data_IF_921285031521
#
_entry.id   IF_921285031521
#
_cell.length_a   1.000
_cell.length_b   1.000
_cell.length_c   1.000
_cell.angle_alpha   90.00
_cell.angle_beta   90.00
_cell.angle_gamma   90.00
#
_symmetry.space_group_name_H-M   'P 1'
#
loop_
_entity.id
_entity.type
_entity.pdbx_description
1 polymer ?
#
# COMPACT_ATOMS: atom_id res chain seq x y z
N UNK A 1 -27.61 39.55 31.21
CA UNK A 1 -27.93 39.69 29.94
C UNK A 1 -28.35 40.81 29.77
N UNK A 2 -28.15 40.98 28.44
CA UNK A 2 -28.30 42.50 27.95
C UNK A 2 -29.86 42.80 27.54
N UNK A 3 -29.92 43.98 27.88
CA UNK A 3 -31.50 44.36 27.55
C UNK A 3 -32.12 44.37 26.12
N UNK A 4 -31.53 44.02 24.92
CA UNK A 4 -31.96 43.63 24.01
C UNK A 4 -31.90 42.10 23.83
N UNK A 5 -31.49 41.06 24.47
CA UNK A 5 -31.46 39.72 24.75
C UNK A 5 -32.98 39.52 25.78
N UNK A 6 -33.41 40.23 26.85
CA UNK A 6 -34.72 39.96 27.03
C UNK A 6 -35.44 40.70 26.31
N UNK A 7 -36.00 41.63 25.47
CA UNK A 7 -36.37 41.75 24.60
C UNK A 7 -36.84 40.85 23.31
N UNK A 8 -35.62 40.16 23.34
CA UNK A 8 -35.68 38.81 22.14
C UNK A 8 -36.58 38.01 22.68
N UNK A 9 -36.43 36.89 23.94
CA UNK A 9 -36.86 36.31 24.35
C UNK A 9 -38.25 36.32 24.93
N UNK A 10 -38.55 37.60 25.47
CA UNK A 10 -40.26 37.75 26.03
C UNK A 10 -41.07 36.97 25.26
N UNK A 11 -41.55 35.99 26.23
CA UNK A 11 -42.68 35.10 25.65
C UNK A 11 -42.21 33.68 25.36
N UNK A 12 -40.75 33.68 25.05
CA UNK A 12 -40.36 32.36 24.96
C UNK A 12 -39.74 31.40 26.21
N UNK A 13 -40.67 30.28 26.94
CA UNK A 13 -40.08 29.61 28.12
C UNK A 13 -38.46 29.46 27.99
N UNK A 14 -37.46 30.04 28.38
CA UNK A 14 -36.40 29.81 28.54
C UNK A 14 -35.50 28.81 30.08
N UNK A 15 -35.56 27.60 29.67
CA UNK A 15 -34.47 26.82 30.99
C UNK A 15 -33.42 27.46 31.09
N UNK A 16 -32.97 27.58 32.94
CA UNK A 16 -31.19 27.63 32.75
C UNK A 16 -30.69 26.99 32.60
N UNK A 17 -29.94 27.16 31.62
CA UNK A 17 -29.14 25.92 30.61
C UNK A 17 -27.52 26.33 31.19
N UNK A 18 -26.54 25.30 32.04
CA UNK A 18 -25.48 25.85 32.61
C UNK A 18 -24.48 24.94 31.44
N UNK A 19 -24.67 25.64 30.13
CA UNK A 19 -23.47 25.32 29.49
C UNK A 19 -21.90 24.68 29.99
N UNK A 20 -21.32 25.18 31.10
CA UNK A 20 -19.98 24.71 31.48
C UNK A 20 -20.62 22.99 31.83
N UNK A 21 -21.55 23.21 33.00
CA UNK A 21 -21.76 21.69 34.03
C UNK A 21 -22.08 20.89 33.03
N UNK A 22 -23.21 21.08 32.00
CA UNK A 22 -23.26 20.24 31.15
C UNK A 22 -22.39 19.44 29.90
N UNK A 23 -21.94 21.18 29.29
CA UNK A 23 -20.80 20.19 28.51
C UNK A 23 -19.78 19.51 30.01
N UNK A 24 -19.45 19.69 30.48
CA UNK A 24 -18.39 18.97 31.33
C UNK A 24 -18.85 17.06 31.60
N UNK A 25 -20.19 17.08 31.91
CA UNK A 25 -20.48 15.99 32.19
C UNK A 25 -20.70 14.89 30.88
N UNK A 26 -20.95 15.33 29.68
CA UNK A 26 -20.80 15.10 28.68
C UNK A 26 -19.47 14.80 27.77
N UNK A 27 -18.22 15.92 28.33
CA UNK A 27 -17.00 15.58 28.07
C UNK A 27 -16.76 14.70 28.73
N UNK A 28 -17.26 14.34 30.20
CA UNK A 28 -16.54 12.92 30.87
C UNK A 28 -16.92 11.76 30.72
N UNK A 29 -18.18 11.94 30.10
CA UNK A 29 -18.43 10.63 29.70
C UNK A 29 -18.37 10.04 28.57
N UNK A 30 -18.04 10.78 27.64
CA UNK A 30 -17.17 10.26 26.04
C UNK A 30 -16.18 10.44 26.39
N UNK A 31 -15.12 11.06 27.36
CA UNK A 31 -13.68 9.98 27.73
C UNK A 31 -13.73 9.23 28.04
N UNK A 32 -14.52 8.94 29.01
CA UNK A 32 -14.56 7.58 29.34
C UNK A 32 -15.25 6.41 28.68
N UNK A 33 -16.19 6.51 28.09
CA UNK A 33 -16.11 5.68 26.89
C UNK A 33 -15.59 5.40 25.99
N UNK A 34 -14.64 6.75 25.15
CA UNK A 34 -13.95 6.44 24.70
C UNK A 34 -12.43 5.34 25.20
N UNK A 35 -12.34 5.87 25.93
CA UNK A 35 -11.40 4.95 26.90
C UNK A 35 -11.97 3.45 26.59
N UNK A 36 -12.54 3.37 27.56
CA UNK A 36 -12.91 1.70 27.10
C UNK A 36 -13.31 1.02 25.99
N UNK A 37 -13.81 1.90 24.85
CA UNK A 37 -13.92 1.20 23.59
C UNK A 37 -12.52 1.15 22.86
N UNK A 38 -11.79 2.36 23.42
CA UNK A 38 -9.89 1.80 22.94
C UNK A 38 -9.47 0.90 23.84
N UNK A 39 -9.34 0.47 24.70
CA UNK A 39 -9.11 -0.77 25.29
C UNK A 39 -10.08 -2.20 25.18
N UNK A 40 -11.28 -2.23 24.91
CA UNK A 40 -11.70 -3.42 24.52
C UNK A 40 -11.76 -3.52 22.76
N UNK A 41 -11.17 -2.48 22.04
CA UNK A 41 -10.92 -2.51 20.49
C UNK A 41 -9.42 -2.22 20.13
N UNK A 42 -8.92 -2.28 21.30
CA UNK A 42 -7.33 -2.06 20.95
C UNK A 42 -6.61 -2.94 20.18
N UNK A 43 -5.88 -2.78 19.04
CA UNK A 43 -5.10 -3.16 18.02
C UNK A 43 -3.85 -3.47 18.44
N UNK A 44 -3.66 -4.60 18.21
CA UNK A 44 -1.89 -4.98 18.24
C UNK A 44 -1.30 -4.73 17.34
N UNK A 45 -0.19 -3.70 17.52
CA UNK A 45 0.68 -2.85 16.64
C UNK A 45 1.89 -4.02 15.68
N UNK A 46 1.47 -3.89 14.41
CA UNK A 46 2.17 -5.12 14.17
C UNK A 46 3.46 -4.28 13.39
N UNK A 47 4.77 -4.55 13.37
CA UNK A 47 5.78 -3.75 13.22
C UNK A 47 5.99 -4.28 11.44
N UNK A 48 6.37 -3.13 10.96
CA UNK A 48 6.66 -3.30 9.45
C UNK A 48 7.52 -3.96 9.41
N UNK A 49 7.29 -5.16 8.02
CA UNK A 49 8.07 -5.88 7.61
C UNK A 49 9.54 -5.40 7.20
N UNK A 50 10.76 -5.74 7.34
CA UNK A 50 12.17 -5.12 6.68
C UNK A 50 12.63 -5.90 6.09
N UNK A 51 13.07 -5.35 5.29
CA UNK A 51 14.21 -6.08 4.18
C UNK A 51 14.96 -7.22 5.32
N UNK A 52 15.78 -6.53 6.39
CA UNK A 52 16.67 -7.10 6.76
C UNK A 52 16.00 -8.70 7.55
N UNK A 53 14.35 -8.28 8.09
CA UNK A 53 14.08 -9.60 9.07
C UNK A 53 13.70 -10.75 7.32
N UNK A 54 13.31 -9.96 6.20
CA UNK A 54 13.20 -10.90 4.95
C UNK A 54 14.67 -11.56 4.77
N UNK A 55 15.68 -11.18 4.92
CA UNK A 55 16.84 -11.75 4.54
C UNK A 55 17.50 -12.51 5.66
N UNK A 56 16.97 -12.18 6.78
CA UNK A 56 17.53 -13.50 7.65
C UNK A 56 16.55 -14.36 7.85
N UNK A 57 14.98 -14.20 7.81
CA UNK A 57 14.18 -15.34 8.26
C UNK A 57 13.20 -16.35 7.06
N UNK A 58 13.65 -15.39 5.91
CA UNK A 58 12.94 -16.20 4.48
C UNK A 58 14.19 -16.02 3.79
N UNK A 59 15.59 -16.10 3.67
CA UNK A 59 16.70 -15.73 3.00
C UNK A 59 16.75 -16.23 1.47
N UNK A 60 15.48 -17.82 1.55
CA UNK A 60 15.62 -18.20 0.23
C UNK A 60 14.60 -17.41 -0.71
N UNK A 61 13.58 -16.78 -0.19
CA UNK A 61 12.25 -15.73 -0.59
C UNK A 61 12.78 -14.69 -0.99
N UNK A 62 13.68 -14.04 -0.01
CA UNK A 62 15.11 -12.88 -0.67
C UNK A 62 15.76 -12.94 -1.74
N UNK A 63 16.11 -14.02 -1.68
CA UNK A 63 16.68 -14.44 -3.25
C UNK A 63 16.31 -14.48 -4.79
N UNK A 64 14.96 -15.36 -3.98
CA UNK A 64 14.05 -15.43 -5.20
C UNK A 64 13.66 -14.20 -5.93
N UNK A 65 13.36 -12.97 -4.93
CA UNK A 65 13.13 -11.63 -5.42
C UNK A 65 14.22 -11.35 -6.24
N UNK A 66 15.45 -10.96 -5.92
CA UNK A 66 16.39 -10.62 -7.11
C UNK A 66 16.60 -11.20 -8.17
N UNK A 67 16.51 -12.66 -7.90
CA UNK A 67 16.58 -13.94 -8.94
C UNK A 67 15.50 -13.45 -10.59
N UNK A 68 13.86 -13.43 -9.70
CA UNK A 68 12.40 -13.13 -10.44
C UNK A 68 12.94 -11.73 -11.28
N UNK A 69 14.07 -10.72 -10.40
CA UNK A 69 14.20 -9.32 -10.90
C UNK A 69 15.10 -9.64 -12.14
N UNK A 70 15.84 -10.66 -11.75
CA UNK A 70 17.40 -10.33 -12.86
C UNK A 70 16.62 -11.09 -14.27
N UNK A 71 15.84 -12.02 -14.17
CA UNK A 71 14.80 -12.57 -15.17
C UNK A 71 14.27 -11.98 -15.87
N UNK A 72 13.61 -10.55 -15.23
CA UNK A 72 12.69 -9.76 -15.42
C UNK A 72 11.42 -10.70 -15.74
N UNK A 73 11.22 -11.23 -14.58
CA UNK A 73 9.84 -11.64 -13.89
C UNK A 73 9.26 -11.52 -12.59
N UNK A 74 9.43 -10.20 -12.12
CA UNK A 74 9.27 -9.62 -11.13
C UNK A 74 7.95 -8.84 -11.14
N UNK A 75 7.57 -8.88 -10.37
CA UNK A 75 5.84 -7.86 -10.21
C UNK A 75 6.33 -6.35 -10.63
N UNK A 76 7.70 -5.65 -10.29
CA UNK A 76 7.88 -4.76 -11.04
C UNK A 76 8.34 -4.58 -12.03
N UNK A 77 8.86 -5.55 -12.76
CA UNK A 77 9.51 -5.54 -13.97
C UNK A 77 8.24 -5.60 -15.24
N UNK A 78 7.08 -5.99 -15.02
CA UNK A 78 6.13 -6.40 -15.82
C UNK A 78 4.58 -5.77 -15.55
N UNK A 79 5.08 -4.45 -14.69
CA UNK A 79 3.83 -3.37 -13.98
C UNK A 79 3.19 -3.00 -14.74
N UNK A 80 3.83 -2.35 -15.47
CA UNK A 80 3.75 -0.98 -17.14
C UNK A 80 3.39 0.23 -16.76
N UNK A 81 2.95 1.26 -17.15
CA UNK A 81 3.21 2.39 -16.86
C UNK A 81 2.14 2.57 -15.07
N UNK A 82 2.64 4.01 -14.34
CA UNK A 82 3.96 4.50 -14.59
C UNK A 82 5.72 4.46 -14.43
N UNK A 83 5.61 2.95 -14.24
CA UNK A 83 7.04 2.48 -14.29
C UNK A 83 7.84 1.97 -15.03
N UNK A 84 6.92 0.95 -16.21
CA UNK A 84 7.95 0.69 -17.46
C UNK A 84 6.86 0.64 -18.50
N UNK A 85 7.52 0.54 -19.57
CA UNK A 85 6.81 0.70 -20.71
C UNK A 85 6.01 -0.90 -21.34
N UNK A 86 6.05 -1.91 -20.46
CA UNK A 86 5.00 -3.20 -20.64
C UNK A 86 3.71 -2.62 -20.46
N UNK A 87 2.44 -3.04 -21.19
CA UNK A 87 1.49 -2.88 -21.49
C UNK A 87 0.78 -4.38 -21.44
N UNK A 88 1.33 -5.40 -20.88
CA UNK A 88 0.71 -6.73 -20.84
C UNK A 88 -0.38 -6.64 -19.75
N UNK A 89 0.22 -6.11 -18.85
CA UNK A 89 -0.51 -5.72 -17.52
C UNK A 89 -1.33 -4.53 -17.17
N UNK A 90 -1.64 -4.09 -18.34
CA UNK A 90 -2.24 -2.69 -17.70
C UNK A 90 -3.26 -2.55 -17.73
N UNK A 91 -3.92 -1.62 -16.65
CA UNK A 91 -5.20 -2.06 -16.16
C UNK A 91 -5.65 -0.85 -17.16
N UNK A 92 -7.05 -1.70 -17.56
CA UNK A 92 -7.89 -0.99 -18.52
C UNK A 92 -9.06 -1.07 -18.52
N UNK A 93 -9.89 0.07 -18.75
CA UNK A 93 -11.69 -0.17 -19.05
C UNK A 93 -12.15 -0.11 -20.69
N UNK A 94 -12.96 -0.71 -20.87
CA UNK A 94 -13.34 -0.25 -22.44
C UNK A 94 -12.48 -0.06 -23.07
N UNK A 95 -11.32 -0.54 -23.19
CA UNK A 95 -10.06 -0.63 -23.95
C UNK A 95 -9.51 0.61 -24.02
N UNK A 96 -9.53 1.46 -22.79
CA UNK A 96 -8.80 2.55 -22.55
C UNK A 96 -7.58 2.43 -21.58
N UNK A 97 -6.55 2.23 -21.27
CA UNK A 97 -5.64 2.71 -20.68
C UNK A 97 -5.37 3.60 -19.77
N UNK A 98 -6.04 4.12 -19.16
CA UNK A 98 -5.85 5.30 -18.81
C UNK A 98 -3.83 5.72 -18.23
N UNK A 99 -3.42 4.55 -17.63
CA UNK A 99 -2.04 4.90 -17.25
C UNK A 99 -1.22 5.52 -18.68
N UNK A 100 -1.46 4.25 -19.36
CA UNK A 100 -0.87 4.70 -20.54
C UNK A 100 -1.19 5.69 -21.49
N UNK A 101 -1.90 6.61 -21.06
CA UNK A 101 -2.38 8.08 -21.80
C UNK A 101 -1.32 9.00 -21.25
N UNK A 102 -1.01 8.56 -20.24
CA UNK A 102 -0.11 9.47 -19.12
C UNK A 102 1.71 8.99 -19.39
N UNK A 103 1.71 7.63 -19.83
CA UNK A 103 3.25 6.92 -19.70
C UNK A 103 3.82 6.62 -18.26
N UNK A 104 5.17 6.70 -19.36
CA UNK A 104 5.81 6.18 -17.73
C UNK A 104 6.74 7.47 -17.17
N UNK A 105 6.03 7.85 -15.81
CA UNK A 105 6.75 9.27 -15.17
C UNK A 105 7.24 9.16 -13.84
N UNK A 106 7.68 7.91 -13.46
CA UNK A 106 8.34 7.64 -12.50
C UNK A 106 9.25 6.20 -12.55
N UNK A 107 10.10 6.15 -14.15
CA UNK A 107 10.80 5.00 -14.54
C UNK A 107 11.64 4.49 -13.38
N UNK A 108 11.35 2.92 -13.39
CA UNK A 108 12.01 1.84 -12.54
C UNK A 108 12.76 1.16 -13.54
N UNK A 109 13.84 0.54 -13.09
CA UNK A 109 15.06 -0.21 -13.98
C UNK A 109 14.95 -1.14 -12.84
N UNK A 110 14.35 -2.45 -13.10
CA UNK A 110 14.38 -2.84 -11.72
C UNK A 110 15.64 -3.74 -11.68
N UNK A 111 16.13 -4.52 -12.91
CA UNK A 111 17.60 -4.86 -12.49
C UNK A 111 18.62 -3.96 -12.26
N UNK A 112 18.85 -2.49 -12.36
CA UNK A 112 19.60 -1.81 -11.94
C UNK A 112 19.01 -0.95 -11.12
N UNK A 113 18.03 -0.50 -10.47
CA UNK A 113 17.83 -0.09 -9.11
C UNK A 113 17.90 -0.97 -7.65
N UNK A 114 17.47 -2.26 -8.00
CA UNK A 114 17.13 -2.93 -7.02
C UNK A 114 18.44 -4.19 -7.07
N UNK A 115 19.16 -4.59 -8.26
CA UNK A 115 20.25 -5.36 -8.17
C UNK A 115 21.66 -4.92 -8.11
N UNK A 116 21.78 -4.01 -9.60
CA UNK A 116 22.99 -3.44 -10.21
C UNK A 116 23.76 -2.67 -9.12
N UNK A 117 22.54 -1.28 -8.97
CA UNK A 117 23.61 -0.50 -7.57
C UNK A 117 23.75 -0.77 -6.41
N UNK A 118 22.79 -1.60 -6.02
CA UNK A 118 22.88 -1.82 -4.44
C UNK A 118 24.13 -2.73 -4.65
N UNK A 119 24.32 -3.72 -5.67
CA UNK A 119 25.66 -4.10 -5.83
C UNK A 119 26.82 -3.25 -5.81
N UNK A 120 26.67 -2.43 -6.95
CA UNK A 120 27.59 -1.80 -6.98
C UNK A 120 28.35 -0.74 -5.92
N UNK A 121 26.97 -0.24 -4.95
CA UNK A 121 28.03 0.20 -3.79
C UNK A 121 28.56 -0.39 -2.74
N UNK A 122 27.92 -1.78 -2.75
CA UNK A 122 28.75 -2.59 -1.86
C UNK A 122 30.22 -3.01 -2.69
N UNK A 123 30.67 -2.68 -3.77
CA UNK A 123 31.61 -3.47 -4.71
C UNK A 123 32.74 -2.03 -4.40
N UNK A 124 32.49 -1.32 -3.59
CA UNK A 124 33.52 -0.59 -3.39
C UNK A 124 34.67 -0.61 -2.24
N UNK A 125 33.82 -1.60 -1.14
CA UNK A 125 34.40 -2.46 -0.16
C UNK A 125 34.94 -3.75 -0.27
N UNK A 126 33.91 -4.60 -0.86
CA UNK A 126 34.09 -6.34 -1.42
C UNK A 126 34.70 -6.11 -2.70
N UNK A 127 35.78 -6.63 -3.09
CA UNK A 127 36.09 -6.75 -4.23
C UNK A 127 35.86 -8.54 -5.01
N UNK A 128 35.31 -8.88 -4.32
CA UNK A 128 34.51 -10.20 -4.74
C UNK A 128 33.26 -9.81 -5.34
N UNK A 129 32.47 -8.99 -5.26
CA UNK A 129 31.35 -8.38 -5.47
C UNK A 129 31.61 -7.54 -6.57
N UNK A 130 32.62 -6.75 -6.70
CA UNK A 130 33.03 -5.90 -7.83
C UNK A 130 33.68 -6.93 -8.70
N UNK A 131 34.17 -7.97 -8.88
CA UNK A 131 34.83 -8.75 -9.87
C UNK A 131 33.68 -9.28 -10.58
N UNK A 132 33.04 -10.02 -9.84
CA UNK A 132 31.55 -10.70 -10.21
C UNK A 132 30.85 -9.72 -10.68
N UNK A 133 30.53 -8.38 -10.62
CA UNK A 133 29.49 -7.71 -11.31
C UNK A 133 30.45 -7.20 -12.46
N UNK A 134 31.99 -7.09 -12.66
CA UNK A 134 32.75 -6.90 -13.96
C UNK A 134 32.20 -7.61 -15.29
N UNK A 135 32.41 -9.52 -14.38
CA UNK A 135 32.10 -10.35 -15.11
C UNK A 135 30.53 -10.56 -15.78
N UNK A 136 29.94 -10.05 -14.84
CA UNK A 136 28.19 -10.14 -15.14
C UNK A 136 28.03 -9.11 -16.20
N UNK A 137 28.51 -8.47 -16.02
CA UNK A 137 28.31 -6.52 -17.69
C UNK A 137 29.08 -7.42 -18.51
N UNK A 138 30.22 -7.89 -18.57
CA UNK A 138 31.21 -8.31 -20.17
C UNK A 138 30.56 -9.20 -20.41
N UNK A 139 29.97 -10.75 -19.40
CA UNK A 139 29.24 -11.56 -20.57
C UNK A 139 27.81 -11.00 -21.03
N UNK A 140 27.62 -12.11 -22.78
CA UNK A 140 26.91 -11.96 -23.44
C UNK A 140 25.61 -11.89 -22.62
N UNK A 141 24.00 -11.20 -23.04
CA UNK A 141 22.79 -11.48 -22.99
C UNK A 141 22.20 -12.84 -22.68
N UNK A 142 22.57 -13.90 -23.60
CA UNK A 142 21.98 -15.56 -23.56
C UNK A 142 22.93 -16.11 -22.52
N UNK A 143 24.13 -15.56 -22.35
CA UNK A 143 25.23 -16.25 -20.62
C UNK A 143 24.67 -16.06 -19.86
N UNK A 144 24.10 -14.44 -19.70
CA UNK A 144 23.78 -14.05 -18.20
C UNK A 144 22.06 -14.62 -17.72
N UNK A 145 21.63 -15.06 -18.86
CA UNK A 145 20.42 -15.72 -18.67
C UNK A 145 20.39 -16.92 -18.21
N UNK A 146 21.19 -17.60 -18.87
CA UNK A 146 21.87 -18.91 -18.28
C UNK A 146 22.04 -19.22 -17.07
N UNK A 147 22.96 -18.23 -16.44
CA UNK A 147 23.26 -18.07 -15.37
C UNK A 147 22.52 -17.72 -14.52
N UNK A 148 21.61 -16.93 -14.89
CA UNK A 148 20.60 -16.49 -13.99
C UNK A 148 19.07 -17.24 -13.85
N UNK A 149 19.02 -18.22 -14.91
CA UNK A 149 18.27 -19.09 -15.04
C UNK A 149 18.62 -20.77 -14.37
N UNK A 150 19.91 -21.24 -14.10
CA UNK A 150 20.40 -22.00 -13.89
C UNK A 150 20.31 -21.76 -11.97
N UNK A 151 20.73 -20.33 -11.70
CA UNK A 151 20.29 -20.38 -10.32
C UNK A 151 19.02 -19.94 -9.75
N UNK A 152 18.33 -19.43 -10.25
CA UNK A 152 16.69 -19.21 -9.98
C UNK A 152 16.26 -21.14 -9.77
N UNK A 153 16.79 -21.95 -10.70
CA UNK A 153 16.01 -23.20 -10.37
C UNK A 153 16.63 -23.49 -9.40
N UNK A 154 18.19 -23.63 -9.02
CA UNK A 154 18.33 -23.96 -8.28
C UNK A 154 18.03 -23.88 -6.30
N UNK A 155 17.85 -22.43 -6.48
CA UNK A 155 16.94 -21.91 -5.61
C UNK A 155 15.61 -22.67 -5.13
N UNK A 156 15.10 -23.49 -6.15
CA UNK A 156 13.44 -23.90 -5.48
C UNK A 156 14.05 -25.33 -4.56
N UNK A 157 15.27 -25.77 -5.07
CA UNK A 157 15.56 -26.93 -3.94
C UNK A 157 16.59 -26.75 -2.90
N UNK A 158 17.22 -24.95 -2.54
CA UNK A 158 17.87 -24.70 -1.95
C UNK A 158 17.81 -25.02 -0.48
N UNK A 159 18.78 -24.98 0.83
CA UNK A 159 18.28 -25.40 2.38
C UNK A 159 19.19 -24.34 2.94
N UNK A 160 18.67 -23.95 4.28
CA UNK A 160 19.46 -23.20 4.77
C UNK A 160 20.15 -23.50 5.53
N UNK A 161 21.31 -23.53 5.60
CA UNK A 161 22.52 -24.39 6.96
C UNK A 161 23.42 -23.21 7.58
N UNK A 162 23.21 -23.18 8.83
CA UNK A 162 23.87 -22.16 9.26
C UNK A 162 23.46 -20.36 8.93
N UNK A 163 22.37 -20.00 8.60
CA UNK A 163 22.08 -18.73 7.98
C UNK A 163 22.44 -18.39 6.94
N UNK A 164 23.33 -19.72 6.37
CA UNK A 164 23.74 -19.79 4.71
C UNK A 164 22.92 -20.08 3.54
N UNK A 165 21.90 -19.70 2.37
CA UNK A 165 21.50 -20.33 1.81
C UNK A 165 22.48 -21.25 0.69
N UNK A 166 22.75 -22.98 0.86
CA UNK A 166 23.31 -23.29 0.18
C UNK A 166 22.42 -23.94 -1.13
N UNK A 167 22.71 -23.72 -2.21
CA UNK A 167 21.68 -24.34 -3.83
C UNK A 167 22.71 -24.98 -3.85
N UNK A 168 22.19 -26.33 -4.69
CA UNK A 168 22.89 -27.51 -5.33
C UNK A 168 24.01 -26.83 -6.83
N UNK A 169 25.01 -27.76 -6.85
CA UNK A 169 25.64 -26.96 -7.23
C UNK A 169 25.34 -27.09 -8.42
N UNK A 170 26.22 -26.05 -9.59
CA UNK A 170 25.94 -25.86 -10.86
C UNK A 170 26.57 -24.62 -11.72
N UNK A 171 26.89 -24.80 -12.65
CA UNK A 171 26.88 -23.15 -13.47
C UNK A 171 26.32 -22.37 -13.14
N UNK A 172 26.86 -21.41 -12.17
CA UNK A 172 26.04 -19.86 -11.98
C UNK A 172 26.93 -18.95 -12.57
N UNK A 173 27.27 -18.88 -13.06
CA UNK A 173 28.68 -17.69 -12.89
C UNK A 173 28.86 -16.86 -11.94
N UNK A 174 28.82 -15.59 -11.93
CA UNK A 174 29.34 -14.62 -10.89
C UNK A 174 27.56 -14.00 -10.36
N UNK A 175 26.68 -14.70 -10.87
CA UNK A 175 25.07 -14.77 -10.21
C UNK A 175 25.45 -15.07 -8.79
N UNK A 176 26.21 -16.24 -8.42
CA UNK A 176 26.05 -16.95 -6.90
C UNK A 176 26.76 -15.91 -5.70
N UNK A 177 27.56 -15.55 -6.34
CA UNK A 177 28.71 -14.27 -5.41
C UNK A 177 28.01 -12.62 -5.64
N UNK A 178 26.93 -12.15 -6.16
CA UNK A 178 26.13 -11.33 -6.26
C UNK A 178 24.94 -11.77 -5.44
N UNK A 179 24.41 -12.61 -5.80
CA UNK A 179 23.31 -12.56 -5.12
C UNK A 179 23.56 -13.04 -3.31
N UNK A 180 24.64 -13.63 -2.77
CA UNK A 180 25.80 -13.66 -1.48
C UNK A 180 25.54 -12.32 -0.93
N UNK A 181 26.32 -11.18 -1.66
CA UNK A 181 26.64 -9.47 -1.68
C UNK A 181 25.02 -9.17 -1.35
N UNK A 182 24.40 -9.70 -2.55
CA UNK A 182 23.04 -8.97 -1.61
C UNK A 182 22.22 -9.37 -0.55
N UNK A 183 22.29 -10.50 -0.23
CA UNK A 183 21.54 -11.18 1.11
C UNK A 183 22.13 -10.54 1.93
N UNK A 184 23.82 -10.51 2.08
CA UNK A 184 24.58 -9.90 3.18
C UNK A 184 24.14 -8.48 3.46
N UNK A 185 23.91 -7.98 2.37
CA UNK A 185 23.35 -6.17 2.43
C UNK A 185 21.90 -5.88 2.63
N UNK A 186 21.00 -6.70 2.66
CA UNK A 186 19.69 -7.83 3.55
C UNK A 186 20.24 -7.96 4.42
N UNK A 187 20.80 -8.64 5.53
CA UNK A 187 21.19 -9.06 6.76
C UNK A 187 21.45 -7.92 7.65
N UNK A 188 22.93 -6.98 6.72
CA UNK A 188 23.15 -5.71 7.43
C UNK A 188 22.12 -4.62 7.78
N UNK A 189 20.88 -4.47 7.47
CA UNK A 189 19.86 -3.49 7.22
C UNK A 189 20.43 -2.09 6.48
N UNK A 190 21.22 -2.51 5.31
CA UNK A 190 21.44 -1.50 4.34
C UNK A 190 21.29 -1.46 3.44
N UNK A 191 20.06 -2.18 2.61
CA UNK A 191 19.82 -2.28 1.20
C UNK A 191 18.98 -1.25 1.43
N UNK A 192 18.18 -0.76 2.06
CA UNK A 192 17.05 0.23 1.38
C UNK A 192 17.95 1.61 1.51
N UNK A 193 18.78 2.06 2.21
CA UNK A 193 20.22 2.74 1.68
C UNK A 193 20.32 2.64 0.34
N UNK A 194 20.91 1.19 -0.05
CA UNK A 194 21.61 1.82 -0.81
C UNK A 194 21.03 1.27 -2.32
N UNK A 195 19.64 1.49 -2.25
CA UNK A 195 18.59 1.59 -2.92
C UNK A 195 18.24 3.23 -3.28
N UNK A 196 18.35 3.75 -2.22
CA UNK A 196 18.07 5.44 -2.07
C UNK A 196 19.30 6.03 -2.47
N UNK A 197 20.18 5.62 -2.56
CA UNK A 197 21.93 6.14 -2.38
C UNK A 197 21.94 6.98 -3.93
N UNK A 198 20.62 6.32 -4.76
CA UNK A 198 21.17 7.28 -6.27
C UNK A 198 20.65 8.24 -6.98
N UNK A 199 19.94 9.24 -6.12
CA UNK A 199 19.13 9.78 -6.33
C UNK A 199 19.32 11.43 -6.41
N UNK A 200 20.35 11.67 -5.61
CA UNK A 200 20.78 12.81 -5.74
C UNK A 200 22.34 12.86 -4.71
N UNK A 201 23.46 12.83 -4.99
CA UNK A 201 24.62 13.28 -3.66
C UNK A 201 24.11 14.20 -2.77
N UNK A 202 23.10 15.23 -2.32
CA UNK A 202 22.31 16.08 -1.70
C UNK A 202 21.24 15.29 -0.81
N UNK A 203 20.70 13.98 -1.06
CA UNK A 203 19.71 13.58 -0.56
C UNK A 203 19.72 13.11 0.45
N UNK A 204 19.80 13.98 1.75
CA UNK A 204 20.25 13.83 3.30
C UNK A 204 19.05 13.56 3.57
N UNK A 205 17.66 14.19 3.15
CA UNK A 205 16.05 13.85 3.75
C UNK A 205 15.71 13.28 2.10
N UNK A 206 15.16 12.31 2.30
CA UNK A 206 14.87 11.77 1.12
C UNK A 206 13.34 11.56 1.70
N UNK A 207 12.41 12.21 0.61
CA UNK A 207 10.44 11.95 0.64
C UNK A 207 10.27 10.79 -0.37
N UNK A 208 11.15 10.31 -0.87
CA UNK A 208 10.37 8.92 -1.88
C UNK A 208 10.77 8.31 -1.72
N UNK A 209 10.00 7.48 -1.22
CA UNK A 209 10.81 5.51 -0.77
C UNK A 209 10.08 4.46 -2.07
N UNK A 210 9.87 5.00 -3.15
CA UNK A 210 8.96 4.62 -4.21
C UNK A 210 9.81 2.94 -4.57
N UNK A 211 10.66 3.18 -4.46
CA UNK A 211 11.65 1.85 -4.62
C UNK A 211 11.70 0.76 -3.76
N UNK A 212 12.32 0.99 -2.40
CA UNK A 212 12.20 -0.01 -1.19
C UNK A 212 10.37 -0.39 -0.96
N UNK A 213 9.47 0.56 -1.41
CA UNK A 213 7.87 -0.37 -1.35
C UNK A 213 7.77 -0.78 -2.45
N UNK A 214 8.58 -1.06 -3.18
CA UNK A 214 8.26 -2.01 -4.62
C UNK A 214 8.94 -3.26 -4.70
N UNK A 215 9.80 -3.24 -3.91
CA UNK A 215 11.10 -4.32 -4.18
C UNK A 215 10.07 -5.59 -3.63
N UNK A 216 9.79 -5.65 -2.86
CA UNK A 216 9.12 -7.20 -2.23
C UNK A 216 7.83 -7.40 -2.30
N UNK A 217 7.22 -6.02 -3.49
CA UNK A 217 5.65 -6.21 -3.35
C UNK A 217 4.94 -7.50 -3.72
N UNK A 218 6.02 -8.07 -4.69
CA UNK A 218 5.41 -9.83 -4.93
C UNK A 218 4.92 -10.94 -3.79
N UNK A 219 5.73 -12.05 -4.11
CA UNK A 219 5.05 -13.05 -3.38
C UNK A 219 5.26 -12.75 -2.00
N UNK A 220 6.48 -11.90 -1.43
CA UNK A 220 6.72 -11.76 0.01
C UNK A 220 5.49 -10.64 0.58
N UNK A 221 5.19 -9.58 0.42
CA UNK A 221 4.11 -9.01 1.00
C UNK A 221 2.76 -9.69 0.65
N UNK A 222 2.55 -10.53 -0.35
CA UNK A 222 1.31 -11.08 -0.64
C UNK A 222 1.65 -12.32 0.65
N UNK A 223 2.08 -12.86 0.69
CA UNK A 223 2.20 -14.01 1.96
C UNK A 223 2.42 -13.42 3.29
N UNK A 224 2.93 -12.39 3.05
CA UNK A 224 2.30 -11.34 4.85
C UNK A 224 1.02 -11.15 4.73
N UNK A 225 0.75 -10.14 4.17
CA UNK A 225 -0.86 -9.58 3.62
C UNK A 225 -2.10 -10.45 4.00
N UNK A 226 -1.75 -12.02 3.02
CA UNK A 226 -2.31 -13.23 3.22
C UNK A 226 -2.42 -13.85 5.09
N UNK A 227 -1.21 -13.66 5.67
CA UNK A 227 -1.30 -13.76 7.10
C UNK A 227 -1.77 -13.35 7.76
N UNK A 228 -1.94 -11.84 7.45
CA UNK A 228 -3.02 -10.77 8.36
C UNK A 228 -4.25 -10.51 8.05
N UNK A 229 -4.74 -11.11 6.96
CA UNK A 229 -6.25 -11.28 6.42
C UNK A 229 -6.24 -9.61 6.27
N UNK A 230 -5.36 -9.23 5.24
CA UNK A 230 -5.11 -7.96 4.47
C UNK A 230 -5.40 -8.40 3.22
N UNK A 231 -5.47 -9.28 2.28
CA UNK A 231 -6.06 -9.44 0.81
C UNK A 231 -7.50 -8.23 0.47
N UNK A 232 -6.92 -8.28 -0.39
CA UNK A 232 -9.04 -7.48 -0.91
C UNK A 232 -10.05 -8.29 -0.94
N UNK A 233 -9.54 -9.25 -1.30
CA UNK A 233 -10.75 -10.68 -0.46
C UNK A 233 -11.07 -10.85 0.87
N UNK A 234 -10.50 -10.10 1.75
CA UNK A 234 -10.36 -9.93 3.21
C UNK A 234 -10.68 -8.71 3.59
N UNK A 235 -11.45 -8.23 3.29
CA UNK A 235 -11.67 -6.33 3.29
C UNK A 235 -10.18 -6.11 3.82
N UNK A 236 -9.11 -6.56 3.41
CA UNK A 236 -8.08 -5.49 3.23
C UNK A 236 -7.70 -4.24 3.58
N UNK A 237 -8.18 -3.63 2.50
CA UNK A 237 -8.45 -2.31 2.47
C UNK A 237 -8.89 -1.59 4.09
N UNK A 238 -9.62 -2.07 4.93
CA UNK A 238 -10.55 -1.62 5.97
C UNK A 238 -9.73 -2.08 7.05
N UNK A 239 -9.86 -3.48 6.91
CA UNK A 239 -8.57 -4.84 8.18
C UNK A 239 -7.50 -3.87 8.22
N UNK A 240 -7.06 -2.54 8.73
CA UNK A 240 -6.05 -2.47 9.35
C UNK A 240 -5.88 -3.56 11.03
N UNK A 241 -4.64 -4.21 10.63
CA UNK A 241 -4.15 -5.27 11.87
C UNK A 241 -4.83 -5.00 13.17
N UNK A 242 -5.48 -5.26 13.76
CA UNK A 242 -6.27 -4.85 14.67
C UNK A 242 -7.30 -4.08 15.43
N UNK A 243 -7.12 -2.85 14.47
CA UNK A 243 -8.01 -1.69 14.86
C UNK A 243 -9.54 -2.52 14.43
N UNK A 244 -10.64 -2.75 15.14
CA UNK A 244 -12.21 -2.16 14.79
C UNK A 244 -12.74 -1.35 14.80
N UNK A 245 -13.66 -0.91 14.26
CA UNK A 245 -13.89 -1.68 12.47
C UNK A 245 -12.47 -0.70 11.57
N UNK A 246 -11.28 -0.46 11.93
CA UNK A 246 -10.62 0.12 10.94
C UNK A 246 -10.30 0.98 10.09
N UNK A 247 -10.40 1.41 9.33
CA UNK A 247 -10.60 2.33 8.01
C UNK A 247 -12.24 1.90 7.77
N UNK A 248 -12.80 2.23 8.23
CA UNK A 248 -14.11 2.00 7.95
C UNK A 248 -15.01 2.78 7.28
N UNK A 249 -14.59 4.18 7.16
CA UNK A 249 -14.55 5.07 5.54
C UNK A 249 -14.57 4.53 4.20
N UNK A 250 -13.71 3.44 4.36
CA UNK A 250 -13.41 2.57 2.88
C UNK A 250 -14.14 1.60 2.77
N UNK A 251 -14.76 1.00 3.43
CA UNK A 251 -15.57 0.06 3.22
C UNK A 251 -16.29 0.24 1.83
N UNK A 252 -17.23 1.30 1.70
CA UNK A 252 -17.66 1.65 0.19
C UNK A 252 -16.59 1.32 -1.06
N UNK A 253 -15.79 1.21 -0.50
CA UNK A 253 -14.60 1.06 -1.38
C UNK A 253 -14.69 -0.91 -1.30
N UNK A 254 -14.20 -0.70 0.02
CA UNK A 254 -13.27 -2.61 -0.31
C UNK A 254 -15.12 -3.80 -0.44
N UNK A 255 -15.67 -3.21 -0.38
CA UNK A 255 -17.54 -3.50 -0.65
C UNK A 255 -17.44 -4.06 -1.94
N UNK A 256 -16.88 -3.52 -2.94
CA UNK A 256 -16.45 -3.79 -4.57
C UNK A 256 -15.80 -5.13 -4.88
N UNK A 257 -14.82 -5.31 -4.07
CA UNK A 257 -13.97 -6.29 -4.08
C UNK A 257 -14.53 -7.84 -3.24
N UNK A 258 -15.69 -7.57 -3.14
CA UNK A 258 -16.80 -8.97 -2.16
C UNK A 258 -17.46 -9.48 -3.38
N UNK A 259 -17.48 -9.31 -4.86
CA UNK A 259 -18.61 -9.12 -5.54
C UNK A 259 -18.32 -9.37 -6.96
N UNK A 260 -18.94 -10.25 -7.54
CA UNK A 260 -18.32 -10.67 -9.39
C UNK A 260 -18.91 -9.56 -9.90
N UNK A 261 -18.42 -8.90 -10.94
CA UNK A 261 -17.49 -9.02 -11.70
C UNK A 261 -16.02 -8.71 -10.82
N UNK A 262 -16.13 -7.85 -10.31
CA UNK A 262 -14.85 -6.69 -9.37
C UNK A 262 -14.31 -7.78 -8.83
N UNK A 263 -14.43 -8.98 -7.52
CA UNK A 263 -13.92 -9.53 -6.99
C UNK A 263 -12.99 -10.53 -8.17
N UNK A 264 -12.78 -10.78 -9.03
CA UNK A 264 -12.72 -11.64 -10.32
C UNK A 264 -11.77 -10.73 -11.31
N UNK A 265 -11.92 -9.20 -11.42
CA UNK A 265 -11.75 -8.64 -12.66
C UNK A 265 -9.81 -8.34 -12.28
N UNK A 266 -9.17 -8.82 -13.24
CA UNK A 266 -7.64 -7.82 -13.37
C UNK A 266 -7.63 -6.00 -12.75
N UNK A 267 -8.38 -5.78 -13.38
CA UNK A 267 -9.21 -4.41 -13.90
C UNK A 267 -9.75 -3.66 -12.09
N UNK A 268 -9.79 -4.55 -11.37
CA UNK A 268 -10.89 -4.73 -9.65
C UNK A 268 -10.63 -3.02 -9.32
N UNK A 269 -9.51 -2.52 -9.43
CA UNK A 269 -9.01 -1.85 -8.81
C UNK A 269 -9.65 -0.02 -9.41
N UNK A 270 -9.45 -0.08 -11.15
CA UNK A 270 -9.37 0.57 -12.38
C UNK A 270 -10.94 1.05 -11.68
N UNK A 271 -11.51 -0.44 -11.92
CA UNK A 271 -13.25 -0.05 -11.65
C UNK A 271 -14.00 0.56 -10.78
N UNK A 272 -13.31 -0.16 -9.62
CA UNK A 272 -14.13 0.14 -8.17
C UNK A 272 -13.52 1.88 -8.17
N UNK A 273 -12.84 2.35 -8.45
CA UNK A 273 -11.99 3.83 -8.39
C UNK A 273 -12.99 4.39 -9.17
N UNK A 274 -12.69 4.12 -10.36
CA UNK A 274 -13.99 5.08 -11.49
C UNK A 274 -15.74 5.00 -10.92
N UNK A 275 -16.00 3.53 -10.40
CA UNK A 275 -17.89 3.65 -9.74
C UNK A 275 -17.68 4.92 -8.47
N UNK A 276 -16.53 4.95 -7.47
CA UNK A 276 -16.31 5.58 -6.53
C UNK A 276 -16.48 7.14 -6.71
N UNK A 277 -15.55 7.68 -7.85
CA UNK A 277 -14.94 8.93 -8.83
C UNK A 277 -17.06 9.19 -9.05
N UNK A 278 -17.40 8.00 -9.99
CA UNK A 278 -19.19 8.64 -10.30
C UNK A 278 -19.53 8.45 -9.18
N UNK A 279 -19.74 8.18 -7.90
CA UNK A 279 -20.39 8.12 -6.83
C UNK A 279 -20.59 9.59 -6.09
N UNK A 280 -18.83 9.67 -6.08
CA UNK A 280 -18.82 11.16 -5.82
C UNK A 280 -19.48 12.08 -6.20
N UNK A 281 -19.48 12.22 -8.09
CA UNK A 281 -19.48 13.56 -8.84
C UNK A 281 -21.10 12.84 -8.53
N UNK A 282 -22.03 12.58 -8.21
CA UNK A 282 -23.60 12.00 -8.23
C UNK A 282 -23.71 13.00 -6.73
N UNK A 283 -22.81 12.57 -6.02
CA UNK A 283 -23.25 13.51 -4.40
C UNK A 283 -22.81 15.20 -4.72
N UNK A 284 -21.78 14.90 -5.31
CA UNK A 284 -21.20 16.78 -5.47
C UNK A 284 -22.33 17.21 -5.99
N UNK A 285 -23.17 16.82 -7.20
CA UNK A 285 -24.04 17.38 -7.65
C UNK A 285 -25.11 17.00 -7.43
N UNK A 286 -25.51 16.36 -6.09
CA UNK A 286 -26.77 15.81 -5.97
C UNK A 286 -28.00 17.20 -5.60
N UNK A 287 -27.61 18.68 -5.32
CA UNK A 287 -28.49 19.83 -5.69
C UNK A 287 -29.15 20.17 -6.99
N UNK A 288 -27.96 19.45 -7.96
CA UNK A 288 -28.55 20.11 -9.32
C UNK A 288 -28.90 18.60 -9.91
N UNK A 289 -29.06 17.48 -9.94
CA UNK A 289 -29.82 16.81 -10.69
C UNK A 289 -31.25 16.40 -10.27
N UNK A 290 -32.00 16.61 -10.79
CA UNK A 290 -33.80 16.25 -11.43
C UNK A 290 -33.78 14.86 -10.78
N UNK A 291 -34.94 14.94 -9.89
CA UNK A 291 -35.29 13.35 -8.90
C UNK A 291 -34.84 13.91 -7.62
N UNK A 292 -33.26 13.22 -8.30
CA UNK A 292 -32.34 13.05 -6.49
C UNK A 292 -32.23 14.37 -5.42
N UNK A 293 -32.70 15.59 -6.06
CA UNK A 293 -32.79 16.78 -5.14
C UNK A 293 -33.70 16.59 -4.28
N UNK A 294 -35.07 15.79 -4.85
CA UNK A 294 -36.12 16.21 -4.14
C UNK A 294 -36.61 14.94 -3.21
N UNK A 295 -35.23 13.97 -3.44
CA UNK A 295 -35.61 12.92 -2.21
C UNK A 295 -35.75 13.53 -0.53
N UNK A 296 -35.31 14.84 -0.31
CA UNK A 296 -35.31 14.76 1.51
C UNK A 296 -36.98 15.62 1.59
N UNK A 297 -37.18 15.96 -0.07
CA UNK A 297 -38.95 16.36 0.39
C UNK A 297 -40.07 15.48 0.11
N UNK A 298 -39.35 14.17 -0.37
CA UNK A 298 -40.44 12.97 -0.60
C UNK A 298 -40.27 11.90 0.84
N UNK A 299 -38.94 11.70 1.32
CA UNK A 299 -38.95 11.03 2.68
C UNK A 299 -39.09 11.81 3.49
N UNK A 300 -39.65 13.14 3.82
CA UNK A 300 -39.78 14.06 4.87
C UNK A 300 -39.16 13.71 6.02
N UNK A 301 -37.64 13.29 5.91
CA UNK A 301 -36.83 12.97 6.99
C UNK A 301 -36.64 14.03 7.69
N UNK A 302 -37.10 15.40 7.23
CA UNK A 302 -36.59 16.42 7.47
C UNK A 302 -38.12 16.92 8.41
N UNK A 303 -38.91 16.57 8.36
CA UNK A 303 -40.33 16.54 9.45
C UNK A 303 -39.82 15.73 10.77
N UNK A 304 -38.95 14.65 11.13
CA UNK A 304 -38.97 13.98 11.94
C UNK A 304 -37.09 14.50 12.44
N UNK A 305 -36.78 15.13 12.18
CA UNK A 305 -35.08 16.15 12.37
C UNK A 305 -36.03 17.08 13.34
N UNK A 306 -37.04 18.10 12.64
CA UNK A 306 -37.60 19.38 12.79
C UNK A 306 -38.82 19.36 13.47
N UNK A 307 -38.84 18.14 14.12
CA UNK A 307 -40.65 17.82 14.62
C UNK A 307 -41.34 19.12 15.48
N UNK A 308 -40.30 19.56 15.89
CA UNK A 308 -41.02 20.46 16.64
C UNK A 308 -41.16 21.50 16.50
N UNK A 309 -40.82 22.47 15.56
CA UNK A 309 -40.89 23.08 14.53
C UNK A 309 -42.04 23.23 13.69
N UNK A 310 -42.31 21.72 13.19
CA UNK A 310 -43.22 21.42 12.40
C UNK A 310 -45.09 21.26 13.36
N UNK A 311 -44.27 20.46 14.75
CA UNK A 311 -46.10 20.80 15.63
C UNK A 311 -46.03 21.73 16.39
N UNK A 312 -45.10 22.96 15.99
CA UNK A 312 -45.73 24.44 16.59
C UNK A 312 -46.00 25.28 15.37
N UNK A 313 -46.55 24.54 14.48
CA UNK A 313 -46.98 25.68 13.28
C UNK A 313 -47.97 25.05 12.63
N UNK A 314 -48.63 24.36 13.33
CA UNK A 314 -50.61 23.77 13.08
C UNK A 314 -50.83 24.34 14.22
#
# INVERSE_FOLDING_TARGET
>A
MSKKTDQYFKGIPMKPYDLIKEGLIVFVAITILVFILAIIFSSPDYPPVKAKEIATYEPVAYLQTFADILQGKSEISNYGPPYDYDKENEQNIFGIAPASILGVTIPINAINDFVIGPLSHLAVIDKNVSKALEEFKDASPQQRTLWIDAYANALNSAKVVSGQVQVSNGDYGPVSVMMNGLLELGKSGLLDASIQSGETPYSFYTLNFTKPLLLFQGKIYHSVARSLDMLGEDWGISNETGNYPGAWWLWPYTFWYQIPPFSTSPNGDLEVGLIMIALFLVLLFLPFIPVLNKIPRWTKIYKTIWRDWYKNKN
#
